data_IF_240557047736
#
_entry.id   IF_240557047736
#
_cell.length_a   1.000
_cell.length_b   1.000
_cell.length_c   1.000
_cell.angle_alpha   90.00
_cell.angle_beta   90.00
_cell.angle_gamma   90.00
#
_symmetry.space_group_name_H-M   'P 1'
#
loop_
_entity.id
_entity.type
_entity.pdbx_description
1 polymer ?
#
# COMPACT_ATOMS: atom_id res chain seq x y z
N UNK A 1 -19.29 21.24 -26.83
CA UNK A 1 -18.06 22.05 -27.05
C UNK A 1 -17.36 22.07 -28.18
N UNK A 2 -16.28 21.24 -27.77
CA UNK A 2 -15.14 21.21 -28.84
C UNK A 2 -15.46 21.02 -29.73
N UNK A 3 -16.43 19.92 -30.12
CA UNK A 3 -16.93 20.03 -31.52
C UNK A 3 -17.41 20.76 -32.50
N UNK A 4 -17.53 21.93 -31.33
CA UNK A 4 -18.77 22.79 -32.16
C UNK A 4 -17.56 24.23 -32.69
N UNK A 5 -16.01 24.06 -32.40
CA UNK A 5 -15.36 25.29 -33.04
C UNK A 5 -15.46 26.00 -31.66
N UNK A 6 -15.28 26.14 -30.86
CA UNK A 6 -15.10 26.67 -29.84
C UNK A 6 -13.89 27.01 -29.30
N UNK A 7 -12.97 27.85 -28.83
CA UNK A 7 -11.86 27.79 -28.28
C UNK A 7 -11.50 27.20 -27.19
N UNK A 8 -10.66 26.17 -26.82
CA UNK A 8 -10.82 25.44 -25.69
C UNK A 8 -9.31 25.28 -25.12
N UNK A 9 -8.68 26.05 -23.93
CA UNK A 9 -7.51 26.19 -23.30
C UNK A 9 -7.15 25.27 -22.42
N UNK A 10 -6.50 23.93 -22.74
CA UNK A 10 -5.89 22.90 -21.72
C UNK A 10 -4.43 23.33 -21.05
N UNK A 11 -4.77 23.17 -19.92
CA UNK A 11 -4.18 23.03 -18.91
C UNK A 11 -2.93 21.74 -19.03
N UNK A 12 -1.20 22.43 -19.70
CA UNK A 12 -0.42 21.02 -20.15
C UNK A 12 0.18 20.56 -18.40
N UNK A 13 -0.12 21.28 -17.58
CA UNK A 13 1.12 21.19 -15.97
C UNK A 13 0.29 20.30 -15.05
N UNK A 14 0.91 19.45 -14.52
CA UNK A 14 0.31 18.95 -13.49
C UNK A 14 1.00 18.43 -11.84
N UNK A 15 0.33 18.86 -11.14
CA UNK A 15 0.78 19.20 -9.60
C UNK A 15 0.59 18.17 -8.47
N UNK A 16 0.24 16.84 -9.14
CA UNK A 16 -0.47 16.17 -8.33
C UNK A 16 0.42 14.64 -7.99
N UNK A 17 0.29 13.61 -9.61
CA UNK A 17 1.10 12.17 -9.45
C UNK A 17 2.50 12.84 -9.63
N UNK A 18 3.23 11.68 -9.00
CA UNK A 18 4.96 11.66 -9.15
C UNK A 18 5.06 11.30 -10.80
N UNK A 19 6.34 11.63 -11.46
CA UNK A 19 6.34 11.45 -12.67
C UNK A 19 6.28 10.33 -13.34
N UNK A 20 6.34 9.32 -12.73
CA UNK A 20 6.37 7.87 -13.19
C UNK A 20 5.05 7.04 -13.36
N UNK A 21 3.79 8.07 -12.44
CA UNK A 21 2.79 7.37 -12.80
C UNK A 21 2.27 8.67 -14.12
N UNK A 22 2.00 9.77 -13.96
CA UNK A 22 1.92 10.87 -15.09
C UNK A 22 2.57 10.36 -16.62
N UNK A 23 3.63 9.25 -16.62
CA UNK A 23 4.07 9.04 -17.46
C UNK A 23 3.18 8.13 -18.32
N UNK A 24 2.54 7.10 -17.36
CA UNK A 24 1.30 6.19 -17.79
C UNK A 24 -0.29 7.13 -18.50
N UNK A 25 0.55 8.39 -17.79
CA UNK A 25 -1.18 9.22 -18.81
C UNK A 25 -0.42 10.12 -20.05
N UNK A 26 0.55 10.26 -20.79
CA UNK A 26 0.66 10.47 -21.68
C UNK A 26 0.69 9.92 -23.26
N UNK A 27 0.26 8.50 -22.94
CA UNK A 27 -0.32 8.13 -24.56
C UNK A 27 -1.65 8.76 -24.62
N UNK A 28 -2.28 8.99 -23.64
CA UNK A 28 -3.50 9.94 -23.85
C UNK A 28 -3.25 11.17 -23.91
N UNK A 29 -2.36 11.97 -22.67
CA UNK A 29 -2.47 13.68 -23.30
C UNK A 29 -0.56 13.72 -23.31
N UNK A 30 -0.19 13.56 -24.45
CA UNK A 30 1.02 13.77 -24.86
C UNK A 30 1.94 14.70 -24.43
N UNK A 31 1.46 15.86 -24.24
CA UNK A 31 2.05 17.32 -23.74
C UNK A 31 2.33 17.42 -22.68
N UNK A 32 1.34 16.17 -21.46
CA UNK A 32 1.17 16.36 -19.87
C UNK A 32 3.05 16.81 -19.27
N UNK A 33 3.09 17.64 -18.45
CA UNK A 33 4.24 18.16 -17.86
C UNK A 33 4.31 17.89 -16.79
N UNK A 34 5.59 17.45 -15.91
CA UNK A 34 4.84 17.64 -13.96
C UNK A 34 5.85 18.49 -13.45
N UNK A 35 5.32 19.17 -12.80
CA UNK A 35 5.66 20.72 -11.59
C UNK A 35 6.23 19.91 -11.03
N UNK A 36 7.30 21.05 -10.79
CA UNK A 36 8.71 20.68 -9.89
C UNK A 36 8.32 19.78 -8.51
N UNK A 37 7.04 20.34 -7.64
CA UNK A 37 6.74 20.13 -6.30
C UNK A 37 6.10 18.29 -6.65
N UNK A 38 5.90 17.80 -7.35
CA UNK A 38 5.94 16.31 -7.66
C UNK A 38 7.23 15.48 -7.88
N UNK A 39 8.48 16.35 -8.04
CA UNK A 39 9.50 15.33 -8.40
C UNK A 39 10.17 14.97 -7.28
N UNK A 40 10.03 15.79 -6.17
CA UNK A 40 10.39 14.93 -4.60
C UNK A 40 9.46 14.56 -3.71
N UNK A 41 8.37 13.78 -4.12
CA UNK A 41 7.86 12.91 -3.20
C UNK A 41 8.92 11.76 -2.96
N UNK A 42 8.76 11.28 -1.52
CA UNK A 42 9.44 10.27 -0.64
C UNK A 42 8.82 8.72 -1.39
N UNK A 43 9.47 7.78 -1.28
CA UNK A 43 9.25 6.57 -1.39
C UNK A 43 8.07 5.53 -0.92
N UNK A 44 7.57 4.93 -1.41
CA UNK A 44 6.36 4.32 -0.38
C UNK A 44 7.40 3.58 0.90
N UNK A 45 6.65 3.54 1.57
CA UNK A 45 7.41 2.16 2.63
C UNK A 45 6.93 0.75 3.06
N UNK A 46 7.74 -0.46 3.07
CA UNK A 46 7.40 -1.36 2.57
C UNK A 46 7.77 -2.18 1.33
N UNK A 47 7.99 -1.32 0.42
CA UNK A 47 7.78 -1.64 -1.15
C UNK A 47 9.03 -1.46 -1.95
N UNK A 48 9.20 -2.50 -3.07
CA UNK A 48 10.77 -1.93 -3.83
C UNK A 48 10.41 -0.76 -4.71
N UNK A 49 9.32 -0.98 -5.05
CA UNK A 49 8.90 0.16 -6.20
C UNK A 49 7.30 1.36 -6.09
N UNK A 50 7.78 2.10 -6.44
CA UNK A 50 6.24 3.22 -5.69
C UNK A 50 5.08 2.88 -6.91
N UNK A 51 5.73 2.47 -8.00
CA UNK A 51 4.45 2.05 -8.99
C UNK A 51 4.79 0.67 -9.65
N UNK A 52 3.67 -0.11 -9.73
CA UNK A 52 3.76 -1.69 -10.10
C UNK A 52 2.90 -1.73 -10.62
N UNK A 53 2.92 -2.90 -11.82
CA UNK A 53 1.79 -3.69 -12.63
C UNK A 53 2.33 -5.27 -12.01
N UNK A 54 1.23 -5.52 -11.61
CA UNK A 54 1.33 -7.10 -11.21
C UNK A 54 0.43 -8.21 -12.08
N UNK A 55 1.01 -8.70 -13.19
CA UNK A 55 0.57 -9.43 -13.85
C UNK A 55 0.81 -10.18 -13.78
N UNK A 56 -0.83 -11.35 -13.77
CA UNK A 56 -1.42 -12.65 -13.71
C UNK A 56 -2.21 -12.95 -14.99
N UNK A 57 -2.41 -14.49 -14.69
CA UNK A 57 -3.33 -15.36 -16.16
C UNK A 57 -4.36 -15.83 -15.54
N UNK A 58 -5.01 -15.67 -14.10
CA UNK A 58 -5.80 -15.94 -13.07
C UNK A 58 -7.36 -15.31 -13.73
N UNK A 59 -8.16 -16.53 -14.31
CA UNK A 59 -9.72 -16.45 -15.36
C UNK A 59 -10.60 -15.34 -14.52
N UNK A 60 -11.28 -14.24 -14.91
CA UNK A 60 -12.41 -13.83 -14.29
C UNK A 60 -13.44 -14.50 -14.22
N UNK A 61 -14.39 -14.76 -12.91
CA UNK A 61 -15.37 -15.19 -13.03
C UNK A 61 -16.44 -14.62 -12.92
N UNK A 62 -17.63 -14.85 -13.83
CA UNK A 62 -19.02 -14.37 -14.19
C UNK A 62 -20.18 -14.17 -12.81
N UNK A 63 -20.27 -13.06 -12.68
CA UNK A 63 -20.95 -12.49 -11.44
C UNK A 63 -22.72 -13.65 -12.02
N UNK A 64 -23.52 -14.47 -11.37
CA UNK A 64 -24.76 -14.95 -11.68
C UNK A 64 -25.20 -14.03 -11.61
N UNK A 65 -26.16 -14.09 -12.53
CA UNK A 65 -27.56 -13.09 -12.69
C UNK A 65 -27.34 -11.62 -12.95
N UNK A 66 -26.26 -11.55 -13.49
CA UNK A 66 -25.16 -10.40 -14.10
C UNK A 66 -24.65 -10.07 -15.60
N UNK A 67 -24.66 -9.34 -15.58
CA UNK A 67 -22.99 -9.18 -17.06
C UNK A 67 -21.89 -8.68 -16.55
N UNK A 68 -21.70 -8.87 -15.08
CA UNK A 68 -20.66 -7.88 -14.55
C UNK A 68 -19.73 -9.45 -14.42
N UNK A 69 -17.91 -8.92 -14.13
CA UNK A 69 -17.19 -9.98 -13.94
C UNK A 69 -16.66 -9.81 -12.32
N UNK A 70 -15.64 -10.13 -11.78
CA UNK A 70 -14.86 -10.35 -10.40
C UNK A 70 -13.86 -10.88 -10.85
N UNK A 71 -12.78 -10.58 -10.22
CA UNK A 71 -11.51 -11.29 -10.16
C UNK A 71 -11.10 -11.30 -8.21
N UNK A 72 -11.57 -12.60 -7.75
CA UNK A 72 -11.08 -12.79 -6.51
C UNK A 72 -10.14 -12.64 -6.21
N UNK A 73 -8.61 -13.19 -6.98
CA UNK A 73 -7.83 -13.17 -7.05
C UNK A 73 -6.72 -11.63 -6.69
N UNK A 74 -7.00 -10.91 -7.46
CA UNK A 74 -7.03 -9.68 -7.45
C UNK A 74 -7.65 -8.90 -6.24
N UNK A 75 -8.67 -8.90 -5.86
CA UNK A 75 -9.22 -8.06 -4.82
C UNK A 75 -8.08 -9.28 -3.16
N UNK A 76 -8.14 -10.26 -3.38
CA UNK A 76 -7.90 -11.22 -1.86
C UNK A 76 -5.94 -10.11 -1.92
N UNK A 77 -5.80 -10.30 -2.76
CA UNK A 77 -4.29 -9.71 -3.54
C UNK A 77 -3.89 -8.42 -2.17
N UNK A 78 -4.87 -7.37 -3.08
CA UNK A 78 -4.77 -5.99 -2.18
C UNK A 78 -5.60 -6.16 -0.97
N UNK A 79 -6.73 -6.63 -0.51
CA UNK A 79 -6.85 -6.53 0.88
C UNK A 79 -5.57 -6.99 1.87
N UNK A 80 -5.25 -8.24 1.48
CA UNK A 80 -3.80 -8.67 2.63
C UNK A 80 -2.57 -7.46 2.10
N UNK A 81 -2.27 -6.65 0.67
CA UNK A 81 -1.42 -5.74 0.79
C UNK A 81 -1.72 -4.42 1.43
N UNK A 82 -3.11 -3.80 1.32
CA UNK A 82 -3.26 -2.87 2.10
C UNK A 82 -3.33 -2.73 3.60
N UNK A 83 -3.51 -4.22 4.03
CA UNK A 83 -3.24 -4.33 5.91
C UNK A 83 -1.50 -4.36 5.76
N UNK A 84 -0.73 -5.22 4.66
CA UNK A 84 0.27 -5.03 4.75
C UNK A 84 1.32 -3.25 5.07
N UNK A 85 0.69 -2.64 4.08
CA UNK A 85 1.11 -1.11 4.04
C UNK A 85 0.18 -0.76 5.13
N UNK A 86 -0.61 -1.12 6.05
CA UNK A 86 -1.17 -0.37 6.98
C UNK A 86 -0.18 -0.77 8.18
N UNK A 87 0.32 -1.99 7.93
CA UNK A 87 1.37 -2.34 9.29
C UNK A 87 3.14 -1.59 9.06
N UNK A 88 3.04 -0.97 7.69
CA UNK A 88 4.11 -0.07 7.42
C UNK A 88 3.75 1.43 7.73
N UNK A 89 2.70 1.76 8.80
CA UNK A 89 2.40 2.66 9.21
C UNK A 89 1.59 3.84 8.33
N UNK A 90 0.92 3.50 7.25
CA UNK A 90 0.34 4.02 6.78
C UNK A 90 -1.13 4.14 7.38
N UNK A 91 -1.87 5.05 7.32
CA UNK A 91 -3.05 5.33 7.69
C UNK A 91 -4.63 5.11 6.51
N UNK A 92 -5.21 4.11 7.16
CA UNK A 92 -6.67 3.44 6.33
C UNK A 92 -7.06 4.45 5.29
N UNK A 93 -7.41 6.32 5.47
CA UNK A 93 -7.71 6.92 4.68
C UNK A 93 -6.59 7.69 3.50
N UNK A 94 -5.46 6.81 3.98
CA UNK A 94 -4.60 7.05 2.81
C UNK A 94 -4.47 6.40 1.41
N UNK A 95 -5.20 5.00 1.67
CA UNK A 95 -5.17 3.94 0.80
C UNK A 95 -6.64 3.78 0.31
N UNK A 96 -6.73 3.72 -0.96
CA UNK A 96 -7.99 3.26 -1.73
C UNK A 96 -7.84 2.39 -2.42
N UNK A 97 -8.64 1.41 -2.49
CA UNK A 97 -8.95 0.14 -3.49
C UNK A 97 -9.55 0.77 -4.49
N UNK A 98 -9.80 0.70 -5.77
CA UNK A 98 -9.87 1.05 -7.15
C UNK A 98 -10.61 -0.71 -7.48
N UNK A 99 -11.86 -1.01 -7.89
CA UNK A 99 -12.48 -1.84 -8.65
C UNK A 99 -13.14 -1.28 -9.87
N UNK A 100 -13.15 -2.44 -10.64
CA UNK A 100 -14.02 -1.60 -12.36
C UNK A 100 -15.05 -1.67 -12.03
N UNK A 101 -15.44 -2.84 -11.40
CA UNK A 101 -17.22 -3.60 -11.70
C UNK A 101 -17.84 -3.33 -10.13
N UNK A 102 -18.78 -2.80 -10.02
CA UNK A 102 -19.78 -2.04 -8.96
C UNK A 102 -20.58 -3.39 -8.26
N UNK A 103 -20.70 -4.54 -8.74
CA UNK A 103 -20.75 -5.61 -8.16
C UNK A 103 -19.64 -6.43 -7.04
N UNK A 104 -18.34 -6.03 -7.82
CA UNK A 104 -16.95 -6.16 -7.04
C UNK A 104 -17.09 -5.26 -5.82
N UNK A 105 -17.44 -4.11 -5.64
CA UNK A 105 -17.50 -3.25 -5.09
C UNK A 105 -18.13 -3.65 -3.59
N UNK A 106 -19.36 -3.86 -3.84
CA UNK A 106 -21.03 -4.28 -2.80
C UNK A 106 -20.66 -5.29 -2.17
N UNK A 107 -19.79 -6.45 -2.73
CA UNK A 107 -19.19 -7.77 -1.88
C UNK A 107 -17.84 -6.87 -1.09
N UNK A 108 -17.28 -6.26 -1.40
CA UNK A 108 -16.16 -6.20 -0.31
C UNK A 108 -16.59 -5.06 0.70
N UNK A 109 -17.40 -3.91 0.29
CA UNK A 109 -18.33 -3.41 1.37
C UNK A 109 -18.75 -4.17 2.68
N UNK A 110 -19.19 -5.46 2.18
CA UNK A 110 -19.83 -6.38 3.55
C UNK A 110 -18.68 -6.88 3.68
N UNK A 111 -17.52 -7.34 3.53
CA UNK A 111 -16.02 -7.49 3.71
C UNK A 111 -15.47 -6.80 4.92
N UNK A 112 -15.78 -4.92 4.33
CA UNK A 112 -15.24 -4.09 5.00
C UNK A 112 -15.96 -3.58 6.49
N UNK A 113 -17.46 -3.90 6.30
CA UNK A 113 -18.55 -3.65 7.19
C UNK A 113 -18.10 -4.60 8.43
N UNK A 114 -17.32 -6.17 7.79
CA UNK A 114 -17.48 -7.24 8.93
C UNK A 114 -15.91 -7.04 9.98
N UNK A 115 -15.42 -6.11 9.22
CA UNK A 115 -13.90 -6.18 9.65
C UNK A 115 -13.56 -4.96 10.60
N UNK A 116 -13.08 -4.48 11.84
CA UNK A 116 -12.62 -3.40 11.86
C UNK A 116 -11.27 -2.75 12.19
N UNK A 117 -10.92 -3.40 11.24
CA UNK A 117 -9.42 -3.44 10.84
C UNK A 117 -9.10 -2.56 9.26
N UNK A 118 -10.53 -2.84 8.86
CA UNK A 118 -10.72 -2.18 7.76
C UNK A 118 -11.90 -0.83 7.54
N UNK A 119 -12.72 -0.47 8.66
CA UNK A 119 -13.60 0.47 9.16
C UNK A 119 -13.59 1.50 8.04
N UNK A 120 -12.18 2.36 8.43
CA UNK A 120 -12.14 3.55 7.16
C UNK A 120 -11.43 3.25 6.22
N UNK A 121 -11.18 2.07 5.79
CA UNK A 121 -10.47 2.15 4.14
C UNK A 121 -11.40 2.27 2.98
N UNK A 122 -10.72 3.10 2.23
CA UNK A 122 -11.69 3.43 0.88
C UNK A 122 -11.67 1.97 0.18
N UNK A 123 -13.00 1.78 -0.46
CA UNK A 123 -13.00 0.95 -1.54
C UNK A 123 -14.12 1.54 -2.65
N UNK A 124 -13.78 1.67 -3.56
CA UNK A 124 -14.56 2.21 -4.21
C UNK A 124 -14.50 1.86 -6.00
N UNK A 125 -15.43 2.03 -6.49
CA UNK A 125 -15.35 1.82 -8.38
C UNK A 125 -14.46 3.12 -9.21
N UNK A 126 -14.10 2.80 -10.14
CA UNK A 126 -13.05 3.95 -11.11
C UNK A 126 -14.14 4.71 -10.95
N UNK A 127 -15.36 4.57 -11.82
CA UNK A 127 -16.75 5.85 -12.42
C UNK A 127 -16.92 6.91 -11.15
N UNK A 128 -16.81 5.83 -9.96
CA UNK A 128 -17.87 6.47 -8.52
C UNK A 128 -16.42 7.61 -8.36
N UNK A 129 -15.04 7.34 -8.56
CA UNK A 129 -14.03 8.27 -8.07
C UNK A 129 -13.28 9.24 -8.84
N UNK A 130 -13.94 9.88 -10.12
CA UNK A 130 -13.66 10.58 -10.69
C UNK A 130 -13.74 12.14 -10.16
N UNK A 131 -12.96 12.57 -10.36
CA UNK A 131 -12.41 13.75 -9.61
C UNK A 131 -11.48 13.87 -7.99
N UNK A 132 -11.72 12.83 -7.78
CA UNK A 132 -11.07 12.39 -6.38
C UNK A 132 -9.45 11.86 -6.51
N UNK A 133 -8.93 11.97 -5.51
CA UNK A 133 -7.23 11.66 -5.57
C UNK A 133 -7.44 10.75 -4.34
N UNK A 134 -5.81 10.04 -4.47
CA UNK A 134 -5.20 9.58 -2.38
C UNK A 134 -3.80 9.32 -2.86
N UNK A 135 -2.89 9.11 -1.82
CA UNK A 135 -1.87 9.09 -1.46
C UNK A 135 -1.18 7.61 -2.19
N UNK A 136 -2.28 6.23 -1.97
CA UNK A 136 -1.65 5.16 -2.63
C UNK A 136 -2.84 4.47 -2.88
N UNK A 137 -2.97 4.40 -4.28
CA UNK A 137 -4.12 3.69 -5.24
C UNK A 137 -3.53 1.95 -5.54
N UNK A 138 -4.29 1.58 -4.98
CA UNK A 138 -4.55 -0.19 -5.43
C UNK A 138 -5.75 -0.28 -6.58
N UNK A 139 -5.24 -0.86 -7.93
CA UNK A 139 -6.28 -1.40 -8.65
C UNK A 139 -6.47 -2.46 -9.10
N UNK A 140 -7.94 -2.98 -8.94
CA UNK A 140 -8.28 -4.53 -9.52
C UNK A 140 -8.32 -3.86 -11.05
N UNK A 141 -8.07 -4.68 -12.37
CA UNK A 141 -8.64 -4.88 -13.31
C UNK A 141 -9.44 -5.32 -13.54
N UNK A 142 -9.81 -6.47 -12.97
CA UNK A 142 -10.59 -8.01 -13.14
C UNK A 142 -10.04 -8.79 -14.25
N UNK A 143 -10.64 -8.30 -15.76
CA UNK A 143 -10.58 -8.88 -16.84
C UNK A 143 -9.74 -9.43 -16.85
N UNK A 144 -9.77 -10.82 -17.27
CA UNK A 144 -8.64 -11.91 -17.73
C UNK A 144 -9.58 -13.29 -18.37
N UNK A 145 -9.26 -13.66 -19.70
CA UNK A 145 -10.24 -13.98 -20.52
C UNK A 145 -9.90 -14.70 -21.87
N UNK A 146 -10.13 -15.73 -22.54
CA UNK A 146 -9.42 -16.43 -23.54
C UNK A 146 -9.88 -14.96 -24.57
N UNK A 147 -10.98 -14.47 -24.84
CA UNK A 147 -11.23 -14.11 -25.81
C UNK A 147 -10.52 -12.28 -25.99
N UNK A 148 -9.62 -12.19 -24.97
CA UNK A 148 -9.27 -10.74 -24.91
C UNK A 148 -9.81 -9.53 -24.72
N UNK A 149 -11.32 -9.85 -24.22
CA UNK A 149 -12.42 -9.05 -24.06
C UNK A 149 -11.60 -8.19 -22.88
N UNK A 150 -11.50 -6.88 -23.07
CA UNK A 150 -11.19 -6.09 -22.08
C UNK A 150 -12.44 -4.84 -21.67
N UNK A 151 -13.15 -4.67 -22.71
CA UNK A 151 -14.44 -4.30 -22.04
C UNK A 151 -14.46 -2.93 -21.77
N UNK A 152 -14.45 -2.29 -20.49
CA UNK A 152 -14.25 -1.17 -19.81
C UNK A 152 -13.27 -0.63 -19.70
N UNK A 153 -11.70 -1.31 -19.80
CA UNK A 153 -10.57 -0.64 -19.91
C UNK A 153 -10.29 -0.56 -21.28
N UNK A 154 -11.31 -0.70 -22.64
CA UNK A 154 -10.59 -0.12 -24.04
C UNK A 154 -11.03 1.30 -23.60
N UNK A 155 -12.12 1.93 -22.79
CA UNK A 155 -12.06 3.15 -22.72
C UNK A 155 -11.71 4.10 -22.39
N UNK A 156 -10.58 5.32 -23.25
CA UNK A 156 -9.07 5.86 -22.99
C UNK A 156 -9.86 7.02 -21.61
N UNK A 157 -10.96 7.36 -21.63
CA UNK A 157 -11.42 7.92 -20.20
C UNK A 157 -11.43 7.60 -19.36
N UNK A 158 -11.76 6.07 -19.16
CA UNK A 158 -11.61 5.19 -17.85
C UNK A 158 -10.50 4.93 -17.71
N UNK A 159 -9.34 4.72 -18.46
CA UNK A 159 -7.81 4.32 -18.70
C UNK A 159 -7.25 5.50 -17.54
N UNK A 160 -7.62 6.66 -17.94
CA UNK A 160 -7.41 7.44 -18.01
C UNK A 160 -7.80 7.96 -16.58
N UNK A 161 -8.76 7.48 -16.07
CA UNK A 161 -9.12 8.24 -14.50
C UNK A 161 -8.79 6.81 -13.57
N UNK A 162 -8.76 5.49 -13.98
CA UNK A 162 -7.89 4.62 -13.01
C UNK A 162 -6.60 4.47 -12.80
N UNK A 163 -5.44 5.16 -13.71
CA UNK A 163 -4.23 5.39 -13.60
C UNK A 163 -4.09 6.29 -12.54
N UNK A 164 -4.78 7.72 -13.01
CA UNK A 164 -4.73 9.15 -12.68
C UNK A 164 -5.22 9.50 -11.45
N UNK A 165 -5.59 8.61 -10.09
CA UNK A 165 -6.02 9.20 -9.41
C UNK A 165 -4.83 9.11 -7.48
N UNK A 166 -3.59 8.48 -8.17
CA UNK A 166 -2.67 8.35 -6.76
C UNK A 166 -1.85 9.36 -6.97
N UNK A 167 -1.81 9.80 -6.13
CA UNK A 167 -0.38 10.82 -5.76
C UNK A 167 1.17 10.25 -5.48
N UNK A 168 1.29 9.10 -4.71
CA UNK A 168 2.50 8.72 -4.25
C UNK A 168 2.77 7.23 -4.64
N UNK A 169 1.56 6.32 -4.84
CA UNK A 169 1.87 5.11 -5.22
C UNK A 169 0.81 4.59 -5.40
N UNK A 170 0.68 3.66 -7.34
CA UNK A 170 0.37 3.29 -7.61
C UNK A 170 0.32 1.63 -8.11
N UNK A 171 -0.32 0.45 -7.40
CA UNK A 171 0.03 -0.52 -7.93
C UNK A 171 -1.59 -1.04 -8.85
N UNK A 172 -0.96 -1.85 -9.76
CA UNK A 172 -2.40 -2.52 -10.60
C UNK A 172 -2.15 -3.71 -10.84
N UNK A 173 -3.31 -4.40 -10.58
CA UNK A 173 -3.18 -6.01 -10.53
C UNK A 173 -4.11 -5.82 -12.17
N UNK A 174 -3.55 -7.60 -13.11
CA UNK A 174 -4.59 -7.48 -13.99
C UNK A 174 -3.52 -8.24 -15.01
N UNK A 175 -4.36 -8.94 -16.13
CA UNK A 175 -4.06 -9.77 -17.04
C UNK A 175 -3.51 -8.43 -17.99
N UNK A 176 -2.12 -8.06 -18.20
CA UNK A 176 -1.43 -7.46 -19.18
C UNK A 176 -1.49 -8.25 -20.41
N UNK A 177 -1.33 -9.38 -20.44
CA UNK A 177 -1.80 -10.26 -22.17
C UNK A 177 -2.52 -10.06 -22.93
N UNK A 178 -4.27 -9.43 -22.03
CA UNK A 178 -5.04 -9.45 -22.95
C UNK A 178 -4.93 -7.53 -23.09
N UNK A 179 -4.70 -7.00 -22.29
CA UNK A 179 -4.49 -5.40 -22.08
C UNK A 179 -3.68 -5.26 -23.43
N UNK A 180 -3.00 -5.17 -23.76
CA UNK A 180 -1.77 -5.08 -24.53
C UNK A 180 -2.45 -5.22 -26.37
N UNK A 181 -3.99 -6.23 -26.48
CA UNK A 181 -4.73 -6.02 -27.75
C UNK A 181 -4.82 -4.55 -27.78
N UNK A 182 -5.24 -3.54 -27.02
CA UNK A 182 -5.76 -2.04 -26.85
C UNK A 182 -3.97 -1.19 -27.00
N UNK A 183 -4.37 -0.14 -28.08
CA UNK A 183 -3.53 0.58 -28.69
C UNK A 183 -2.46 1.19 -27.31
N UNK A 184 -3.74 1.84 -26.55
CA UNK A 184 -3.29 2.43 -25.28
C UNK A 184 -2.74 1.70 -24.15
N UNK A 185 -2.78 0.47 -24.28
CA UNK A 185 -2.61 -0.58 -23.01
C UNK A 185 -0.68 -0.84 -23.65
N UNK A 186 -1.06 -1.33 -24.80
CA UNK A 186 0.47 -1.28 -25.17
C UNK A 186 1.38 -0.15 -25.47
N UNK A 187 1.41 0.67 -25.84
CA UNK A 187 1.99 2.19 -25.17
C UNK A 187 2.20 2.02 -23.49
N UNK A 188 1.37 2.00 -22.50
CA UNK A 188 1.46 1.87 -21.34
C UNK A 188 2.21 0.99 -20.82
N UNK A 189 2.47 -0.31 -21.54
CA UNK A 189 2.92 -1.99 -20.96
C UNK A 189 4.72 -1.40 -21.21
N UNK A 190 4.97 -0.53 -22.36
CA UNK A 190 6.04 -0.61 -23.18
C UNK A 190 6.75 0.90 -21.65
N UNK A 191 5.92 1.57 -21.17
CA UNK A 191 6.64 2.52 -20.34
C UNK A 191 6.73 1.88 -18.76
N UNK A 192 5.65 1.24 -18.68
CA UNK A 192 6.15 0.46 -17.19
C UNK A 192 7.65 -1.03 -17.46
N UNK A 193 7.65 -1.22 -18.78
CA UNK A 193 8.95 -2.10 -18.67
C UNK A 193 9.61 -1.20 -18.97
N UNK A 194 10.06 0.18 -19.53
CA UNK A 194 11.16 0.61 -19.29
C UNK A 194 11.08 1.26 -17.96
N UNK A 195 10.18 1.64 -16.81
CA UNK A 195 10.45 1.74 -15.62
C UNK A 195 11.00 0.48 -14.62
N UNK A 196 10.74 -0.68 -15.05
CA UNK A 196 11.07 -2.12 -14.23
C UNK A 196 10.05 -2.12 -13.61
N UNK A 197 8.86 -1.88 -13.58
CA UNK A 197 7.14 -1.58 -13.28
C UNK A 197 6.19 -2.64 -13.24
N UNK A 198 6.99 -3.92 -14.53
CA UNK A 198 5.84 -4.52 -15.16
C UNK A 198 6.44 -6.02 -14.58
N UNK A 199 5.81 -7.17 -13.81
CA UNK A 199 6.28 -8.41 -13.52
C UNK A 199 4.73 -9.14 -12.90
N UNK A 200 4.98 -10.37 -12.14
CA UNK A 200 4.54 -11.40 -11.99
C UNK A 200 4.11 -11.22 -10.32
N UNK A 201 4.97 -10.48 -9.67
CA UNK A 201 5.66 -10.31 -8.67
C UNK A 201 6.10 -9.06 -7.87
N UNK A 202 4.98 -8.86 -6.65
CA UNK A 202 5.60 -7.32 -6.39
C UNK A 202 6.82 -7.60 -5.53
N UNK A 203 7.75 -7.28 -5.56
CA UNK A 203 8.68 -6.59 -4.25
C UNK A 203 8.53 -6.00 -2.92
N UNK A 204 8.21 -6.59 -1.82
CA UNK A 204 8.28 -5.58 -0.64
C UNK A 204 9.34 -5.98 0.07
N UNK A 205 10.20 -5.14 0.58
CA UNK A 205 11.13 -4.49 1.60
C UNK A 205 11.06 -4.46 2.77
N UNK A 206 12.12 -4.77 3.54
CA UNK A 206 11.77 -4.30 5.53
C UNK A 206 12.41 -2.77 5.39
N UNK A 207 11.48 -2.13 6.30
CA UNK A 207 12.36 -0.48 6.33
C UNK A 207 13.20 -0.12 7.51
N UNK A 208 13.34 -1.61 8.19
CA UNK A 208 14.77 -1.41 9.26
C UNK A 208 15.99 -2.37 8.59
N UNK A 209 15.23 -3.34 8.07
CA UNK A 209 16.39 -4.07 7.55
C UNK A 209 16.25 -3.90 5.95
N UNK A 210 17.07 -3.03 4.92
CA UNK A 210 16.71 -2.88 4.00
C UNK A 210 17.63 -4.03 2.94
N UNK A 211 17.91 -4.43 3.61
CA UNK A 211 18.82 -6.50 2.73
C UNK A 211 17.59 -7.61 2.74
N UNK A 212 16.94 -7.04 3.18
CA UNK A 212 15.96 -8.00 3.85
C UNK A 212 14.24 -7.49 2.95
N UNK A 213 13.98 -8.53 1.42
CA UNK A 213 13.29 -8.43 0.71
C UNK A 213 12.86 -9.48 0.51
N UNK A 214 11.07 -9.58 0.10
CA UNK A 214 10.21 -10.68 -0.22
C UNK A 214 9.33 -10.42 -1.65
N UNK A 215 9.09 -11.44 -2.54
CA UNK A 215 8.24 -11.16 -3.31
C UNK A 215 6.94 -11.86 -3.09
N UNK A 216 5.72 -11.63 -3.63
CA UNK A 216 4.61 -11.22 -3.23
C UNK A 216 3.68 -11.71 -4.96
N UNK A 217 3.00 -12.62 -4.99
CA UNK A 217 1.98 -13.17 -6.27
C UNK A 217 0.55 -12.67 -6.26
N UNK A 218 0.45 -13.72 -4.43
CA UNK A 218 -0.90 -13.77 -4.27
C UNK A 218 -0.93 -13.58 -2.62
N UNK A 219 -2.50 -13.49 -2.55
CA UNK A 219 -2.71 -13.52 -1.12
C UNK A 219 -1.99 -13.71 0.35
N UNK A 220 -1.78 -15.17 -0.17
CA UNK A 220 -1.11 -16.18 0.34
C UNK A 220 0.27 -16.03 0.91
N UNK A 221 1.01 -15.51 -0.25
CA UNK A 221 2.18 -14.82 0.01
C UNK A 221 2.75 -14.16 1.54
N UNK A 222 1.80 -13.42 1.64
CA UNK A 222 1.92 -12.49 2.52
C UNK A 222 1.74 -12.80 4.23
N UNK A 223 1.01 -14.28 4.10
CA UNK A 223 1.48 -14.94 5.42
C UNK A 223 2.93 -15.35 5.69
N UNK A 224 3.65 -15.09 4.89
CA UNK A 224 5.50 -15.79 5.06
C UNK A 224 5.98 -14.15 5.59
N UNK A 225 5.16 -13.00 5.09
CA UNK A 225 5.75 -11.40 5.02
C UNK A 225 6.25 -10.84 6.79
N UNK A 226 7.53 -11.57 7.18
CA UNK A 226 7.59 -11.54 8.69
C UNK A 226 9.48 -11.15 8.11
N UNK A 227 9.69 -10.38 8.52
CA UNK A 227 11.26 -9.83 8.85
C UNK A 227 11.77 -10.61 9.75
N UNK A 228 12.66 -11.91 9.87
CA UNK A 228 12.78 -12.62 11.33
C UNK A 228 14.42 -12.26 12.00
N UNK A 229 14.98 -11.23 11.39
CA UNK A 229 16.47 -10.27 11.57
C UNK A 229 15.66 -10.06 13.34
N UNK A 230 17.31 -10.08 13.70
CA UNK A 230 17.20 -9.46 15.14
C UNK A 230 17.01 -7.91 14.84
N UNK A 231 16.04 -6.92 15.43
CA UNK A 231 15.84 -5.34 14.72
C UNK A 231 17.25 -4.77 15.28
N UNK A 232 17.63 -4.96 16.63
CA UNK A 232 18.87 -4.17 16.56
C UNK A 232 18.81 -2.75 16.71
N UNK A 233 18.04 -2.14 16.43
CA UNK A 233 17.78 -0.86 16.57
C UNK A 233 17.85 0.18 18.12
N UNK A 234 19.44 0.93 18.02
CA UNK A 234 19.37 1.87 19.44
C UNK A 234 17.72 2.38 19.96
N UNK A 235 17.38 2.07 20.92
CA UNK A 235 16.21 2.80 22.02
C UNK A 235 16.31 3.88 22.73
N UNK A 236 15.58 4.50 22.71
CA UNK A 236 16.21 6.33 23.51
C UNK A 236 16.59 5.84 25.15
N UNK A 237 16.89 4.68 25.54
CA UNK A 237 17.44 4.10 26.23
C UNK A 237 19.11 3.81 26.83
N UNK A 238 19.53 4.00 24.97
CA UNK A 238 20.74 3.73 24.50
C UNK A 238 21.15 2.44 24.57
N UNK A 239 19.98 1.49 24.95
CA UNK A 239 20.29 0.10 24.48
C UNK A 239 19.38 -0.19 22.87
N UNK A 240 20.44 -1.50 22.42
CA UNK A 240 19.97 -2.10 21.34
C UNK A 240 18.60 -3.03 21.64
N UNK A 241 17.42 -2.56 20.71
CA UNK A 241 16.30 -3.77 20.98
C UNK A 241 16.94 -5.70 20.40
N UNK A 242 16.67 -6.34 21.41
CA UNK A 242 17.23 -7.76 21.23
C UNK A 242 16.06 -8.56 20.44
N UNK A 243 14.72 -7.58 20.10
CA UNK A 243 13.54 -8.43 19.49
C UNK A 243 13.28 -8.76 17.96
N UNK A 244 12.76 -9.60 17.51
CA UNK A 244 12.71 -10.16 16.21
C UNK A 244 12.36 -8.90 15.41
N UNK A 245 12.76 -8.20 14.24
CA UNK A 245 12.31 -7.24 13.49
C UNK A 245 10.43 -6.74 13.56
N UNK A 246 10.37 -5.49 13.99
CA UNK A 246 8.60 -5.36 14.32
C UNK A 246 8.55 -4.01 13.72
N UNK A 247 8.54 -3.99 12.46
CA UNK A 247 8.15 -2.55 11.52
C UNK A 247 7.24 -1.92 11.79
N UNK A 248 6.16 -2.66 12.51
CA UNK A 248 4.88 -1.97 13.55
C UNK A 248 5.10 -0.39 14.28
N UNK A 249 6.37 -0.86 14.49
CA UNK A 249 6.52 0.15 15.58
C UNK A 249 7.67 0.79 16.01
N UNK A 250 8.28 1.51 14.75
CA UNK A 250 9.84 1.30 13.86
C UNK A 250 10.70 2.38 15.33
N UNK A 251 9.95 3.16 16.16
CA UNK A 251 9.96 4.28 17.20
C UNK A 251 10.56 3.29 18.37
N UNK A 252 10.01 2.33 18.49
CA UNK A 252 9.46 1.58 19.99
C UNK A 252 9.58 2.81 20.87
N UNK A 253 8.51 3.62 20.85
CA UNK A 253 7.91 4.12 22.03
C UNK A 253 7.03 3.62 22.30
N UNK A 254 5.96 2.64 21.95
CA UNK A 254 4.76 2.29 22.22
C UNK A 254 4.88 0.86 22.53
N UNK A 255 5.17 -0.14 21.89
CA UNK A 255 4.89 -1.22 21.97
C UNK A 255 6.21 -2.08 22.35
N UNK A 256 7.51 -1.87 22.15
CA UNK A 256 8.37 -2.47 22.70
C UNK A 256 9.46 -1.88 23.43
N UNK A 257 9.22 -2.25 24.57
CA UNK A 257 10.15 -1.86 25.64
C UNK A 257 11.16 -2.31 25.77
N UNK A 258 12.16 -1.91 26.33
CA UNK A 258 13.44 -1.83 26.83
C UNK A 258 13.88 -3.33 27.96
N UNK A 259 13.97 -4.64 27.57
CA UNK A 259 13.56 -5.47 28.46
C UNK A 259 15.51 -6.00 29.52
N UNK A 260 16.49 -4.87 29.18
CA UNK A 260 18.06 -5.30 29.65
C UNK A 260 17.59 -5.11 31.52
N UNK A 261 18.16 -5.70 31.91
CA UNK A 261 18.32 -5.85 33.68
C UNK A 261 19.11 -4.37 33.31
N UNK A 262 18.70 -4.15 34.68
CA UNK A 262 18.95 -2.55 35.04
C UNK A 262 18.88 -2.66 36.52
N UNK A 263 19.89 -2.10 37.10
CA UNK A 263 20.03 -2.65 38.41
C UNK A 263 19.87 -0.87 39.55
N UNK A 264 19.24 -0.46 40.53
CA UNK A 264 19.25 0.56 40.92
C UNK A 264 18.78 0.60 42.62
N UNK A 265 19.63 1.15 43.20
CA UNK A 265 19.60 1.54 44.71
C UNK A 265 18.65 2.42 45.18
N UNK A 266 17.69 2.06 46.39
CA UNK A 266 16.69 2.94 46.72
C UNK A 266 16.97 3.60 47.98
N UNK A 267 16.73 4.56 48.53
CA UNK A 267 17.52 5.49 49.35
C UNK A 267 17.36 4.87 50.66
N UNK A 268 16.53 3.32 50.95
CA UNK A 268 16.66 2.60 52.17
C UNK A 268 17.84 1.41 51.71
N UNK A 269 18.93 1.74 50.50
CA UNK A 269 19.50 0.93 50.48
C UNK A 269 19.45 -0.36 49.87
N UNK A 270 18.08 -0.57 49.40
CA UNK A 270 17.61 -2.18 48.95
C UNK A 270 17.85 -1.92 47.41
N UNK A 271 18.69 -2.61 46.87
CA UNK A 271 18.86 -3.24 45.61
C UNK A 271 17.69 -3.77 44.99
N UNK A 272 17.30 -3.41 43.88
CA UNK A 272 15.80 -3.50 42.81
C UNK A 272 17.15 -3.46 41.75
N UNK A 273 16.50 -5.15 40.83
CA UNK A 273 16.58 -5.78 39.42
C UNK A 273 15.24 -5.35 39.14
N UNK A 274 15.24 -4.19 37.73
CA UNK A 274 14.59 -3.69 37.30
C UNK A 274 14.25 -4.15 35.64
N UNK A 275 13.58 -3.83 34.71
CA UNK A 275 13.55 -4.16 33.36
C UNK A 275 13.61 -2.62 33.11
N UNK A 276 14.84 -2.22 31.95
CA UNK A 276 15.16 -1.09 31.64
C UNK A 276 14.17 0.18 31.40
N UNK A 277 13.37 0.14 31.17
CA UNK A 277 11.70 0.59 30.86
C UNK A 277 11.04 1.43 31.94
N UNK A 278 11.36 0.58 32.85
CA UNK A 278 11.15 0.56 34.50
C UNK A 278 11.52 1.86 34.80
N UNK A 279 12.79 2.02 34.55
CA UNK A 279 13.93 2.96 35.62
C UNK A 279 13.43 4.38 35.90
N UNK A 280 12.28 4.81 35.51
CA UNK A 280 11.02 5.77 35.68
C UNK A 280 10.38 6.00 36.24
N UNK A 281 9.73 4.92 36.92
CA UNK A 281 9.00 4.23 37.86
C UNK A 281 9.63 4.80 39.31
N UNK A 282 8.26 4.90 40.01
CA UNK A 282 8.31 5.26 41.45
C UNK A 282 8.28 3.67 42.20
N UNK A 283 9.31 3.24 43.01
CA UNK A 283 9.49 1.65 43.93
C UNK A 283 8.80 2.48 45.38
N UNK A 284 8.11 1.90 46.26
CA UNK A 284 8.16 2.17 47.31
C UNK A 284 9.30 1.01 48.21
N UNK A 285 10.37 1.47 49.20
CA UNK A 285 11.07 0.38 49.82
C UNK A 285 10.46 -1.00 50.51
N UNK A 286 10.52 -1.80 50.27
CA UNK A 286 9.68 -3.64 51.05
C UNK A 286 10.37 -3.15 52.70
N UNK A 287 11.28 -2.52 53.23
CA UNK A 287 11.44 -2.36 54.83
C UNK A 287 10.36 -1.72 55.36
N UNK A 288 9.89 -0.11 54.67
CA UNK A 288 8.94 0.21 55.08
C UNK A 288 7.68 -0.43 55.50
N UNK A 289 7.22 -1.45 54.64
CA UNK A 289 6.13 -2.30 54.53
C UNK A 289 5.75 -3.27 56.11
N UNK A 290 7.23 -3.42 56.76
CA UNK A 290 6.93 -4.02 57.86
C UNK A 290 6.75 -3.90 59.11
N UNK A 291 6.59 -2.23 59.00
CA UNK A 291 6.62 -1.59 60.30
C UNK A 291 5.15 -1.29 60.93
N UNK A 292 4.17 -1.57 60.21
CA UNK A 292 3.08 -1.61 60.34
C UNK A 292 1.96 -2.60 60.73
N UNK A 293 2.24 -3.60 60.83
CA UNK A 293 1.24 -4.84 61.86
C UNK A 293 2.12 -4.72 63.06
#
# INVERSE_FOLDING_TARGET
MVKNGFPCYTLDTQHRMRPEISALIKPIYPFLRDHEIVKDRSDIRGVTKNIYFIHHNIHEEKVIGSNSYKNSHEVNFFMKFARYLFSQGYHQHQITLLVTYREELLELQKIRESSSVLEDFRIECVDGFQGEENDIILLSLVRSNIDNNIGFLNIQNRICVALSRARNGLYVMGNMDNLIHSSIWKEISLILINQQSLGNKLGLRCEIHKDWTINVSSSRDFDKVQCLKVCNMIMDCGHHCSQLCHYYDQSHKTLYRCKKEYSRTLSCGFKLKIECWMRFLTYECPLYKSIAS
#
